data_IF_187482523107
#
_entry.id   IF_187482523107
#
_cell.length_a   1.000
_cell.length_b   1.000
_cell.length_c   1.000
_cell.angle_alpha   90.00
_cell.angle_beta   90.00
_cell.angle_gamma   90.00
#
_symmetry.space_group_name_H-M   'P 1'
#
loop_
_entity.id
_entity.type
_entity.pdbx_description
1 polymer ?
#
# COMPACT_ATOMS: atom_id res chain seq x y z
N UNK A 1 -37.17 12.78 37.39
CA UNK A 1 -35.97 11.87 36.79
C UNK A 1 -34.92 12.20 36.73
N UNK A 2 -34.04 10.95 37.18
CA UNK A 2 -32.65 11.22 37.32
C UNK A 2 -32.14 10.29 36.41
N UNK A 3 -31.26 11.20 35.66
CA UNK A 3 -30.47 9.92 34.37
C UNK A 3 -29.33 9.53 35.67
N UNK A 4 -29.03 8.28 35.00
CA UNK A 4 -27.66 7.57 34.74
C UNK A 4 -26.84 7.38 34.37
N UNK A 5 -25.43 7.76 33.93
CA UNK A 5 -24.94 7.75 33.47
C UNK A 5 -24.07 5.92 33.30
N UNK A 6 -23.38 5.83 32.43
CA UNK A 6 -23.02 4.19 32.05
C UNK A 6 -22.01 4.81 32.23
N UNK A 7 -21.00 4.04 33.23
CA UNK A 7 -19.49 3.66 33.44
C UNK A 7 -18.58 3.01 32.75
N UNK A 8 -17.81 3.38 32.22
CA UNK A 8 -17.27 2.75 31.01
C UNK A 8 -16.19 2.08 32.46
N UNK A 9 -15.45 0.53 31.65
CA UNK A 9 -14.93 -0.26 32.01
C UNK A 9 -13.33 0.71 31.29
N UNK A 10 -12.12 0.33 32.42
CA UNK A 10 -11.29 0.78 32.14
C UNK A 10 -10.42 -0.37 31.87
N UNK A 11 -9.95 -0.55 30.81
CA UNK A 11 -8.89 -2.07 29.78
C UNK A 11 -7.70 -1.48 29.91
N UNK A 12 -6.75 -2.78 30.89
CA UNK A 12 -5.47 -2.51 30.65
C UNK A 12 -5.19 -3.10 29.80
N UNK A 13 -4.09 -2.93 28.79
CA UNK A 13 -3.56 -3.51 28.20
C UNK A 13 -2.22 -3.97 28.23
N UNK A 14 -2.23 -5.21 28.95
CA UNK A 14 -0.87 -5.28 29.08
C UNK A 14 0.38 -6.31 28.22
N UNK A 15 1.38 -5.25 27.67
CA UNK A 15 2.65 -6.01 27.08
C UNK A 15 3.58 -6.14 27.40
N UNK A 16 3.12 -7.79 27.73
CA UNK A 16 4.84 -8.24 28.42
C UNK A 16 5.98 -8.74 27.20
N UNK A 17 6.89 -7.41 27.48
CA UNK A 17 8.10 -7.70 26.61
C UNK A 17 8.91 -8.43 27.61
N UNK A 18 9.22 -9.84 27.60
CA UNK A 18 10.50 -10.12 27.75
C UNK A 18 11.45 -10.29 27.65
N UNK A 19 12.47 -9.48 27.96
CA UNK A 19 13.60 -9.67 27.28
C UNK A 19 14.64 -10.57 28.08
N UNK A 20 15.09 -11.19 27.51
CA UNK A 20 15.97 -12.95 27.85
C UNK A 20 16.57 -13.34 26.19
N UNK A 21 18.06 -12.84 26.17
CA UNK A 21 18.70 -13.53 25.30
C UNK A 21 19.05 -14.26 25.47
N UNK A 22 19.42 -15.59 24.81
CA UNK A 22 20.68 -16.71 24.97
C UNK A 22 20.39 -17.69 23.76
N UNK A 23 21.19 -18.26 23.10
CA UNK A 23 22.75 -18.07 22.00
C UNK A 23 22.33 -18.81 20.68
N UNK A 24 22.90 -18.24 19.35
CA UNK A 24 22.92 -18.45 18.50
C UNK A 24 23.63 -19.76 18.54
N UNK A 25 23.05 -21.17 18.42
CA UNK A 25 23.76 -22.26 18.05
C UNK A 25 24.17 -22.66 16.41
N UNK A 26 25.06 -22.04 15.75
CA UNK A 26 25.21 -22.69 14.59
C UNK A 26 25.73 -23.52 13.81
N UNK A 27 24.96 -24.34 14.16
CA UNK A 27 25.29 -25.96 13.16
C UNK A 27 24.40 -26.13 11.95
N UNK A 28 24.96 -25.92 11.33
CA UNK A 28 24.95 -27.38 10.06
C UNK A 28 24.56 -26.96 9.10
N UNK A 29 24.68 -26.53 7.68
CA UNK A 29 24.30 -26.54 6.11
C UNK A 29 23.29 -26.24 5.76
N UNK A 30 22.95 -25.89 4.97
CA UNK A 30 22.18 -25.51 4.00
C UNK A 30 22.22 -24.27 3.03
N UNK A 31 22.58 -24.57 1.51
CA UNK A 31 23.14 -23.13 1.02
C UNK A 31 21.65 -22.66 0.05
N UNK A 32 20.65 -22.49 1.10
CA UNK A 32 19.35 -20.91 0.88
C UNK A 32 18.95 -20.84 1.78
N UNK A 33 19.74 -19.48 2.64
CA UNK A 33 19.76 -19.17 3.28
C UNK A 33 17.96 -17.56 3.28
N UNK A 34 16.77 -18.75 2.66
CA UNK A 34 15.45 -18.54 3.08
C UNK A 34 15.24 -18.04 4.79
N UNK A 35 15.66 -16.76 5.29
CA UNK A 35 15.09 -16.31 7.05
C UNK A 35 13.79 -16.63 6.74
N UNK A 36 13.82 -18.22 6.99
CA UNK A 36 12.02 -17.73 8.08
C UNK A 36 11.53 -16.51 9.25
N UNK A 37 10.78 -15.99 8.48
CA UNK A 37 9.96 -15.26 9.14
C UNK A 37 9.55 -15.85 10.32
N UNK A 38 10.10 -15.94 11.46
CA UNK A 38 9.26 -16.48 12.41
C UNK A 38 8.40 -14.66 13.03
N UNK A 39 7.10 -15.00 12.20
CA UNK A 39 6.53 -14.49 12.47
C UNK A 39 5.76 -14.72 14.52
N UNK A 40 6.19 -13.96 15.13
CA UNK A 40 5.89 -13.94 16.47
C UNK A 40 4.22 -13.37 16.01
N UNK A 41 3.10 -14.64 16.26
CA UNK A 41 1.69 -14.04 16.13
C UNK A 41 1.50 -13.25 17.82
N UNK A 42 0.85 -12.01 18.06
CA UNK A 42 1.07 -11.71 19.20
C UNK A 42 -0.53 -11.78 19.30
N UNK A 43 -1.05 -13.04 19.96
CA UNK A 43 -2.09 -13.48 20.34
C UNK A 43 -3.40 -11.96 20.61
N UNK A 44 -4.16 -12.17 19.89
CA UNK A 44 -5.41 -10.57 20.17
C UNK A 44 -6.32 -11.36 21.18
N UNK A 45 -6.39 -10.75 22.54
CA UNK A 45 -7.22 -10.92 23.26
C UNK A 45 -7.47 -10.10 23.86
N UNK A 46 -8.66 -10.11 24.89
CA UNK A 46 -10.02 -9.12 25.76
C UNK A 46 -9.87 -9.91 27.06
N UNK A 47 -9.31 -9.58 28.07
CA UNK A 47 -9.81 -9.77 29.37
C UNK A 47 -10.63 -8.43 30.12
N UNK A 48 -11.71 -9.43 30.83
CA UNK A 48 -12.70 -8.58 32.02
C UNK A 48 -12.82 -9.30 33.23
N UNK A 49 -11.95 -8.49 33.98
CA UNK A 49 -11.95 -9.08 35.48
C UNK A 49 -12.99 -8.38 36.49
N UNK A 50 -14.15 -8.64 36.88
CA UNK A 50 -15.46 -8.44 37.42
C UNK A 50 -14.76 -7.48 38.50
N UNK A 51 -13.96 -7.95 39.39
CA UNK A 51 -13.91 -7.63 40.76
C UNK A 51 -13.13 -5.68 40.26
N UNK A 52 -13.13 -5.23 38.95
CA UNK A 52 -12.53 -3.91 38.55
C UNK A 52 -13.81 -3.11 37.79
N UNK A 53 -14.94 -3.87 38.19
CA UNK A 53 -16.22 -2.94 37.39
C UNK A 53 -16.91 -2.26 38.45
N UNK A 54 -16.78 -2.56 39.76
CA UNK A 54 -17.16 -1.51 40.76
C UNK A 54 -18.58 -1.97 41.13
N UNK A 55 -19.25 -2.97 40.87
CA UNK A 55 -20.19 -3.67 41.42
C UNK A 55 -20.10 -3.47 43.25
N UNK A 56 -21.67 -3.69 43.49
CA UNK A 56 -22.24 -3.79 44.73
C UNK A 56 -22.45 -5.16 44.84
N UNK A 57 -22.19 -5.73 46.62
CA UNK A 57 -22.28 -6.89 46.78
C UNK A 57 -23.96 -7.17 46.59
N UNK A 58 -23.97 -8.52 46.31
CA UNK A 58 -25.53 -9.49 45.69
C UNK A 58 -26.17 -8.92 44.47
N UNK A 59 -25.43 -7.75 44.25
CA UNK A 59 -25.97 -6.92 42.69
C UNK A 59 -25.96 -7.89 41.54
N UNK A 60 -27.48 -7.76 40.88
CA UNK A 60 -27.58 -8.37 40.03
C UNK A 60 -26.96 -8.04 38.53
N UNK A 61 -26.15 -9.12 37.89
CA UNK A 61 -25.02 -8.83 36.80
C UNK A 61 -26.34 -9.28 35.65
N UNK A 62 -26.35 -8.82 34.71
CA UNK A 62 -26.91 -9.04 33.46
C UNK A 62 -26.08 -9.10 32.37
N UNK A 63 -25.26 -8.50 31.93
CA UNK A 63 -24.47 -8.23 30.52
C UNK A 63 -23.32 -7.37 30.88
N UNK A 64 -21.99 -7.58 30.54
CA UNK A 64 -21.08 -7.19 30.53
C UNK A 64 -20.40 -6.44 29.12
N UNK A 65 -20.19 -5.65 28.52
CA UNK A 65 -19.90 -4.83 27.38
C UNK A 65 -18.34 -4.49 27.13
N UNK A 66 -17.60 -5.46 26.48
CA UNK A 66 -16.16 -4.98 26.16
C UNK A 66 -15.71 -4.69 24.97
N UNK A 67 -14.38 -4.84 24.56
CA UNK A 67 -14.27 -3.67 23.31
C UNK A 67 -14.90 -4.49 21.58
N UNK A 68 -14.85 -6.02 21.98
CA UNK A 68 -14.98 -6.58 20.80
C UNK A 68 -15.83 -7.66 21.05
N UNK A 69 -16.08 -7.93 22.64
CA UNK A 69 -17.08 -9.28 23.07
C UNK A 69 -18.50 -8.76 23.85
N UNK A 70 -19.30 -8.99 24.14
CA UNK A 70 -20.64 -9.37 25.10
C UNK A 70 -20.65 -10.38 25.85
N UNK A 71 -20.83 -10.27 27.11
CA UNK A 71 -20.21 -10.88 27.99
C UNK A 71 -21.82 -11.13 28.77
N UNK A 72 -22.97 -12.00 28.27
CA UNK A 72 -24.58 -12.09 28.96
C UNK A 72 -24.61 -13.12 29.70
N UNK A 73 -25.31 -12.71 31.22
CA UNK A 73 -25.65 -13.54 32.28
C UNK A 73 -26.74 -13.62 32.39
N UNK A 74 -27.39 -14.80 32.25
CA UNK A 74 -29.03 -15.26 32.25
C UNK A 74 -29.13 -16.55 33.53
N UNK A 75 -30.25 -16.00 34.17
CA UNK A 75 -30.87 -17.03 35.12
C UNK A 75 -30.96 -18.66 34.45
N UNK A 76 -31.42 -19.02 33.01
CA UNK A 76 -31.64 -19.99 32.48
C UNK A 76 -32.59 -20.07 33.29
N UNK A 77 -32.42 -21.60 33.60
CA UNK A 77 -33.64 -22.60 34.38
C UNK A 77 -34.02 -22.03 35.86
N UNK A 78 -32.76 -21.20 36.51
CA UNK A 78 -33.08 -21.11 37.96
C UNK A 78 -34.10 -20.12 38.23
N UNK A 79 -34.40 -19.78 39.06
CA UNK A 79 -35.02 -18.89 40.01
C UNK A 79 -33.85 -17.68 40.03
N UNK A 80 -32.86 -18.18 40.77
CA UNK A 80 -31.91 -17.13 40.79
C UNK A 80 -31.21 -16.26 39.93
N UNK A 81 -31.46 -15.08 39.46
CA UNK A 81 -29.86 -14.20 38.73
C UNK A 81 -28.73 -14.71 39.19
N UNK A 82 -27.68 -14.22 37.90
CA UNK A 82 -26.63 -14.10 38.49
C UNK A 82 -26.12 -12.98 39.09
N UNK A 83 -25.40 -13.08 40.17
CA UNK A 83 -25.01 -12.01 41.35
C UNK A 83 -23.44 -12.00 41.34
N UNK A 84 -23.26 -10.63 41.38
CA UNK A 84 -21.52 -10.33 42.16
C UNK A 84 -21.59 -10.52 43.44
N UNK A 85 -20.60 -11.22 44.19
CA UNK A 85 -19.94 -11.33 45.84
C UNK A 85 -18.85 -10.79 45.78
N UNK A 86 -18.49 -10.03 46.53
CA UNK A 86 -17.47 -9.46 47.28
C UNK A 86 -16.68 -11.08 47.85
N UNK A 87 -17.14 -12.02 48.26
CA UNK A 87 -16.60 -13.34 48.75
C UNK A 87 -16.59 -13.58 47.78
N UNK A 88 -15.18 -13.87 47.18
CA UNK A 88 -14.48 -14.46 46.11
C UNK A 88 -14.17 -13.72 45.03
N UNK A 89 -14.85 -12.56 44.87
CA UNK A 89 -14.84 -11.56 43.66
C UNK A 89 -15.04 -11.72 42.38
N UNK A 90 -16.22 -12.49 42.34
CA UNK A 90 -16.86 -12.88 41.43
C UNK A 90 -18.16 -12.94 41.10
N UNK A 91 -18.79 -13.36 40.07
CA UNK A 91 -20.27 -13.13 39.61
C UNK A 91 -20.28 -14.92 39.91
N UNK A 92 -21.38 -15.22 41.09
CA UNK A 92 -22.24 -16.59 41.16
C UNK A 92 -22.92 -16.66 40.05
N UNK A 93 -22.77 -17.64 39.47
CA UNK A 93 -24.06 -18.25 38.13
C UNK A 93 -24.50 -19.98 38.90
N UNK A 94 -25.36 -20.19 39.02
CA UNK A 94 -26.03 -20.95 39.81
C UNK A 94 -26.75 -22.07 38.98
N UNK A 95 -26.79 -23.42 39.55
CA UNK A 95 -27.35 -24.63 38.40
C UNK A 95 -28.35 -23.95 37.43
N UNK A 96 -27.99 -24.24 36.48
CA UNK A 96 -29.29 -24.22 35.85
C UNK A 96 -29.63 -22.87 34.83
N UNK A 97 -28.62 -21.63 35.36
CA UNK A 97 -28.08 -20.59 34.82
C UNK A 97 -26.96 -20.55 33.48
N UNK A 98 -27.05 -19.72 32.37
CA UNK A 98 -26.31 -19.89 31.52
C UNK A 98 -25.35 -18.17 31.36
N UNK A 99 -24.01 -18.43 30.36
CA UNK A 99 -23.64 -17.40 30.55
C UNK A 99 -23.15 -17.01 28.57
N UNK A 100 -23.29 -16.20 28.52
CA UNK A 100 -23.28 -16.52 26.60
C UNK A 100 -22.10 -15.23 26.23
N UNK A 101 -21.03 -15.55 25.80
CA UNK A 101 -20.10 -15.00 25.31
C UNK A 101 -20.07 -14.39 23.90
N UNK A 102 -20.33 -13.33 23.58
CA UNK A 102 -20.45 -12.86 21.39
C UNK A 102 -19.55 -11.95 21.37
N UNK A 103 -19.15 -12.31 20.30
CA UNK A 103 -18.22 -11.29 19.54
C UNK A 103 -18.63 -11.09 18.24
N UNK A 104 -17.96 -9.43 17.89
CA UNK A 104 -17.95 -9.22 16.46
C UNK A 104 -16.98 -9.95 15.56
N UNK A 105 -15.68 -10.60 16.55
CA UNK A 105 -14.62 -11.40 15.78
C UNK A 105 -14.74 -12.33 15.83
N UNK A 106 -14.26 -13.69 15.20
CA UNK A 106 -14.34 -14.97 15.16
C UNK A 106 -13.11 -15.39 16.60
N UNK A 107 -13.94 -16.22 17.62
CA UNK A 107 -13.47 -16.80 19.30
C UNK A 107 -12.88 -17.99 18.67
N UNK A 108 -11.63 -17.68 18.72
CA UNK A 108 -10.28 -19.23 18.82
C UNK A 108 -10.65 -19.98 20.26
N UNK A 109 -10.86 -19.46 21.34
CA UNK A 109 -10.77 -19.89 22.70
C UNK A 109 -11.42 -18.48 23.41
N UNK A 110 -11.70 -18.83 24.78
CA UNK A 110 -12.71 -18.49 25.86
C UNK A 110 -12.13 -19.40 27.46
N UNK A 111 -11.38 -18.03 28.18
CA UNK A 111 -10.71 -18.80 29.46
C UNK A 111 -11.19 -18.40 30.73
N UNK A 112 -11.94 -19.24 31.79
CA UNK A 112 -12.67 -18.49 32.50
C UNK A 112 -12.06 -18.44 33.67
N UNK A 113 -11.24 -17.93 34.24
CA UNK A 113 -11.01 -18.00 36.08
C UNK A 113 -12.00 -17.90 36.98
N UNK A 114 -11.87 -19.12 37.98
CA UNK A 114 -12.83 -19.36 39.15
C UNK A 114 -12.66 -18.23 40.41
N UNK A 115 -13.31 -17.44 41.07
CA UNK A 115 -12.92 -16.66 42.63
C UNK A 115 -13.03 -18.02 43.63
N UNK A 116 -12.33 -17.33 44.53
CA UNK A 116 -12.26 -18.03 45.97
C UNK A 116 -13.05 -18.84 46.63
N UNK A 117 -13.22 -19.80 46.84
CA UNK A 117 -14.58 -21.23 46.93
C UNK A 117 -15.36 -21.59 46.48
N UNK A 118 -15.47 -22.04 44.94
CA UNK A 118 -16.08 -21.99 43.39
C UNK A 118 -16.36 -23.03 44.00
N UNK A 119 -17.58 -23.21 43.49
CA UNK A 119 -18.58 -24.45 43.44
C UNK A 119 -17.67 -25.42 42.22
N UNK A 120 -18.72 -26.82 42.31
CA UNK A 120 -17.68 -27.98 41.26
C UNK A 120 -19.08 -28.70 40.34
N UNK A 121 -20.16 -27.72 40.27
CA UNK A 121 -20.95 -28.11 39.47
C UNK A 121 -20.53 -27.96 37.80
N UNK A 122 -20.60 -28.87 37.10
CA UNK A 122 -20.31 -29.01 35.53
C UNK A 122 -20.73 -27.98 35.18
N UNK A 123 -19.83 -27.45 33.86
CA UNK A 123 -19.61 -26.88 32.68
C UNK A 123 -20.07 -26.98 31.43
N UNK A 124 -21.20 -26.81 30.49
CA UNK A 124 -21.33 -27.38 29.53
C UNK A 124 -21.61 -26.24 28.64
N UNK A 125 -20.56 -26.23 27.11
CA UNK A 125 -21.05 -25.81 25.82
C UNK A 125 -22.33 -25.55 25.11
N UNK A 126 -22.72 -25.41 24.04
CA UNK A 126 -23.48 -25.42 23.02
C UNK A 126 -22.20 -25.58 21.66
N UNK A 127 -20.83 -25.05 21.56
CA UNK A 127 -20.60 -25.24 20.65
C UNK A 127 -18.79 -25.50 21.01
N UNK A 128 -18.26 -26.41 20.55
CA UNK A 128 -16.70 -26.10 20.38
C UNK A 128 -16.50 -27.41 21.39
N UNK A 129 -15.25 -26.99 21.78
CA UNK A 129 -14.85 -28.23 23.28
C UNK A 129 -14.37 -27.48 24.13
N UNK A 130 -15.12 -27.80 25.94
CA UNK A 130 -14.70 -27.27 26.67
C UNK A 130 -13.87 -28.32 27.77
N UNK A 131 -12.53 -27.81 28.14
CA UNK A 131 -11.80 -28.70 28.98
C UNK A 131 -11.83 -27.77 30.50
N UNK A 132 -13.01 -28.66 31.44
CA UNK A 132 -13.29 -28.25 32.83
C UNK A 132 -12.09 -27.97 33.57
N UNK A 133 -10.67 -28.75 33.24
CA UNK A 133 -9.40 -29.00 34.00
C UNK A 133 -8.79 -27.53 33.84
N UNK A 134 -8.85 -27.20 32.93
CA UNK A 134 -8.15 -25.89 32.37
C UNK A 134 -9.00 -24.22 32.19
N UNK A 135 -10.03 -24.58 32.52
CA UNK A 135 -11.16 -23.45 32.66
C UNK A 135 -11.72 -23.41 31.44
N UNK A 136 -10.85 -23.70 29.73
CA UNK A 136 -10.65 -23.25 28.72
C UNK A 136 -11.69 -23.71 27.63
N UNK A 137 -12.29 -23.37 27.59
CA UNK A 137 -13.22 -23.27 25.71
C UNK A 137 -12.33 -23.31 24.62
N UNK A 138 -11.98 -24.03 23.71
CA UNK A 138 -11.26 -24.11 22.17
C UNK A 138 -12.46 -24.21 21.08
N UNK A 139 -12.66 -23.70 19.89
CA UNK A 139 -13.40 -23.57 18.90
C UNK A 139 -12.80 -22.38 17.95
N UNK A 140 -14.31 -22.54 16.68
CA UNK A 140 -14.34 -21.47 15.64
C UNK A 140 -15.73 -20.58 16.20
N UNK A 141 -16.01 -19.47 16.88
CA UNK A 141 -17.40 -19.35 17.02
C UNK A 141 -17.65 -17.22 17.01
N UNK A 142 -18.75 -17.10 16.64
CA UNK A 142 -19.05 -15.61 17.04
C UNK A 142 -19.58 -15.51 18.53
N UNK A 143 -19.98 -16.60 18.75
CA UNK A 143 -20.84 -16.90 20.18
C UNK A 143 -21.00 -18.25 20.51
N UNK A 144 -20.07 -18.32 22.14
CA UNK A 144 -20.02 -19.94 22.74
C UNK A 144 -21.33 -19.37 24.13
N UNK A 145 -22.38 -20.32 24.60
CA UNK A 145 -23.11 -19.85 25.42
C UNK A 145 -22.61 -21.19 26.58
N UNK A 146 -22.18 -21.02 27.56
CA UNK A 146 -21.82 -21.90 28.61
C UNK A 146 -23.20 -21.99 29.56
N UNK A 147 -23.46 -22.97 29.94
CA UNK A 147 -24.50 -24.05 30.75
C UNK A 147 -23.91 -23.86 31.85
N UNK A 148 -24.20 -23.99 33.43
CA UNK A 148 -23.48 -24.01 34.51
C UNK A 148 -24.68 -25.70 35.03
N UNK A 149 -24.67 -26.50 34.91
CA UNK A 149 -25.05 -27.70 35.20
C UNK A 149 -25.65 -27.82 37.17
N UNK A 150 -26.83 -28.56 37.04
CA UNK A 150 -27.24 -29.09 37.95
C UNK A 150 -28.06 -28.56 38.76
N UNK A 151 -28.87 -28.62 39.45
CA UNK A 151 -30.16 -28.37 40.24
C UNK A 151 -30.44 -27.35 41.67
N UNK A 152 -28.58 -27.52 42.24
CA UNK A 152 -28.03 -26.59 43.17
C UNK A 152 -26.84 -26.09 43.01
N UNK A 153 -26.07 -25.94 44.20
CA UNK A 153 -24.92 -25.11 43.47
C UNK A 153 -24.41 -24.29 42.78
N UNK A 154 -23.73 -23.62 42.66
CA UNK A 154 -22.80 -22.53 41.59
C UNK A 154 -21.11 -22.83 40.88
N UNK A 155 -21.07 -22.21 40.46
CA UNK A 155 -19.88 -21.53 39.63
C UNK A 155 -19.34 -19.93 39.91
N UNK A 156 -18.48 -19.75 40.01
CA UNK A 156 -17.99 -18.27 40.71
C UNK A 156 -16.70 -17.86 39.34
N UNK A 157 -17.94 -17.18 38.65
CA UNK A 157 -16.89 -16.44 37.71
C UNK A 157 -15.72 -15.26 37.86
N UNK A 158 -14.75 -15.29 38.03
CA UNK A 158 -13.78 -14.07 38.19
C UNK A 158 -13.60 -13.09 37.74
N UNK A 159 -12.91 -13.87 36.34
CA UNK A 159 -12.83 -12.94 34.68
C UNK A 159 -13.17 -14.17 33.78
N UNK A 160 -13.23 -13.22 32.41
CA UNK A 160 -13.48 -13.92 30.89
C UNK A 160 -12.18 -13.45 30.05
N UNK A 161 -11.47 -14.04 29.78
CA UNK A 161 -10.41 -13.76 28.84
C UNK A 161 -10.99 -14.51 27.40
N UNK A 162 -10.99 -13.68 26.36
CA UNK A 162 -11.33 -14.09 24.62
C UNK A 162 -10.33 -13.85 24.16
N UNK A 163 -9.88 -14.84 23.33
CA UNK A 163 -8.89 -15.09 22.06
C UNK A 163 -9.95 -14.62 20.93
N UNK A 164 -9.40 -13.78 19.93
CA UNK A 164 -9.67 -14.00 18.65
C UNK A 164 -8.94 -14.68 17.40
N UNK A 165 -9.38 -15.22 16.50
CA UNK A 165 -8.52 -15.57 15.34
C UNK A 165 -7.99 -14.49 14.88
N UNK A 166 -6.82 -14.34 14.26
CA UNK A 166 -6.35 -13.39 13.74
C UNK A 166 -7.18 -13.39 11.95
N UNK A 167 -7.07 -12.26 11.83
CA UNK A 167 -7.46 -12.08 10.42
C UNK A 167 -6.37 -12.62 9.62
N UNK A 168 -6.88 -13.23 9.06
CA UNK A 168 -5.72 -13.69 7.62
C UNK A 168 -5.26 -12.62 6.72
N UNK A 169 -3.72 -11.73 7.43
CA UNK A 169 -3.35 -11.08 7.05
C UNK A 169 -2.61 -11.57 5.22
N UNK A 170 -3.38 -11.60 4.22
CA UNK A 170 -3.25 -11.94 2.85
C UNK A 170 -1.90 -10.81 2.23
N UNK A 171 -0.05 -11.56 2.62
CA UNK A 171 0.56 -11.36 2.16
C UNK A 171 1.23 -10.69 0.11
N UNK A 172 0.37 -9.15 0.35
CA UNK A 172 0.60 -8.99 -1.32
C UNK A 172 2.15 -9.36 -1.79
N UNK A 173 2.59 -9.96 -3.09
CA UNK A 173 3.40 -9.84 -3.40
C UNK A 173 4.08 -8.42 -3.95
N UNK A 174 4.83 -7.88 -3.85
CA UNK A 174 5.59 -6.77 -4.10
C UNK A 174 6.00 -6.43 -5.55
N UNK A 175 5.67 -5.72 -6.55
CA UNK A 175 5.67 -5.64 -7.87
C UNK A 175 7.20 -4.24 -7.92
N UNK A 176 7.47 -3.87 -6.99
CA UNK A 176 8.53 -3.02 -7.15
C UNK A 176 9.51 -3.32 -8.14
N UNK A 177 10.19 -4.59 -8.24
CA UNK A 177 11.36 -5.14 -9.41
C UNK A 177 10.61 -5.84 -10.87
N UNK A 178 9.31 -5.55 -10.62
CA UNK A 178 8.68 -6.11 -12.06
C UNK A 178 9.11 -5.28 -13.26
N UNK A 179 9.26 -6.74 -14.06
CA UNK A 179 9.39 -5.84 -15.67
C UNK A 179 8.31 -5.33 -16.08
N UNK A 180 8.10 -3.90 -16.74
CA UNK A 180 6.85 -3.69 -17.42
C UNK A 180 7.46 -3.71 -19.02
N UNK A 181 6.52 -3.91 -19.88
CA UNK A 181 6.85 -4.39 -21.34
C UNK A 181 5.85 -3.48 -21.64
N UNK A 182 6.09 -2.97 -23.13
CA UNK A 182 5.92 -1.84 -23.66
C UNK A 182 5.22 -2.40 -24.84
N UNK A 183 4.10 -1.70 -25.53
CA UNK A 183 3.46 -2.43 -27.22
C UNK A 183 4.36 -1.20 -27.25
N UNK A 184 4.59 -1.32 -29.14
CA UNK A 184 4.76 -0.50 -30.38
C UNK A 184 3.89 1.58 -30.13
N UNK A 185 3.15 1.39 -29.51
CA UNK A 185 2.95 2.93 -29.19
C UNK A 185 2.81 3.14 -27.62
N UNK A 186 3.66 2.43 -27.22
CA UNK A 186 4.05 2.78 -25.65
C UNK A 186 3.32 2.34 -24.71
N UNK A 187 2.30 1.90 -24.86
CA UNK A 187 1.70 1.55 -24.07
C UNK A 187 1.40 0.37 -23.11
N UNK A 188 1.27 0.05 -21.93
CA UNK A 188 2.01 -1.49 -21.11
C UNK A 188 0.84 -2.52 -21.54
N UNK A 189 1.99 -3.40 -21.89
CA UNK A 189 1.58 -4.82 -22.66
C UNK A 189 1.57 -5.82 -21.42
N UNK A 190 2.18 -6.01 -20.77
CA UNK A 190 2.36 -6.99 -19.67
C UNK A 190 3.11 -6.13 -18.54
N UNK A 191 3.21 -6.78 -16.84
CA UNK A 191 4.09 -6.87 -16.21
C UNK A 191 4.63 -8.61 -15.85
N UNK A 192 6.05 -8.68 -15.30
CA UNK A 192 6.12 -9.95 -15.30
C UNK A 192 6.85 -9.68 -14.13
N UNK A 193 6.21 -10.83 -13.43
CA UNK A 193 6.60 -10.94 -11.47
C UNK A 193 7.25 -12.42 -11.27
N UNK A 194 8.67 -12.33 -10.76
CA UNK A 194 8.95 -13.86 -10.60
C UNK A 194 9.41 -14.18 -12.10
N UNK A 195 8.53 -15.48 -12.23
CA UNK A 195 8.07 -16.34 -13.39
C UNK A 195 6.40 -15.91 -13.84
N UNK A 196 5.75 -14.92 -12.94
CA UNK A 196 4.18 -14.73 -13.89
C UNK A 196 4.77 -13.84 -14.82
N UNK A 197 3.15 -14.08 -16.23
CA UNK A 197 3.74 -12.81 -17.02
C UNK A 197 1.84 -12.70 -17.07
N UNK A 198 1.61 -11.76 -16.71
CA UNK A 198 0.70 -10.93 -16.46
C UNK A 198 0.19 -9.73 -17.57
N UNK A 199 -0.58 -10.16 -18.13
CA UNK A 199 -1.40 -9.33 -19.43
C UNK A 199 -3.33 -9.01 -19.05
N UNK A 200 -3.95 -9.67 -18.13
CA UNK A 200 -4.61 -8.77 -17.67
C UNK A 200 -4.61 -7.83 -16.97
N UNK A 201 -4.50 -6.21 -17.28
CA UNK A 201 -3.99 -4.96 -16.82
C UNK A 201 -5.24 -4.75 -16.03
N UNK A 202 -6.46 -5.02 -15.70
CA UNK A 202 -7.55 -4.42 -14.95
C UNK A 202 -7.26 -4.64 -13.89
N UNK A 203 -6.60 -4.71 -13.07
CA UNK A 203 -6.31 -4.99 -11.57
C UNK A 203 -5.39 -3.71 -11.57
N UNK A 204 -4.74 -2.99 -12.25
CA UNK A 204 -3.54 -1.93 -12.33
C UNK A 204 -4.02 -0.86 -12.79
N UNK A 205 -3.35 0.31 -12.29
CA UNK A 205 -3.34 2.24 -12.70
C UNK A 205 -2.18 1.76 -13.43
N UNK A 206 -2.37 2.40 -14.53
CA UNK A 206 -1.33 2.42 -15.74
C UNK A 206 -0.80 4.41 -15.93
N UNK A 207 0.29 4.81 -15.60
CA UNK A 207 0.57 6.54 -15.70
C UNK A 207 1.98 6.61 -16.34
N UNK A 208 2.35 7.64 -17.08
CA UNK A 208 3.39 7.73 -17.44
C UNK A 208 3.67 9.06 -16.36
N UNK A 209 5.48 9.20 -17.08
CA UNK A 209 5.61 10.72 -16.86
C UNK A 209 7.29 11.01 -17.05
N UNK A 210 7.89 11.55 -16.71
CA UNK A 210 9.60 12.13 -17.15
C UNK A 210 10.39 11.06 -15.89
N UNK A 211 9.74 11.39 -14.36
CA UNK A 211 10.14 11.06 -13.12
C UNK A 211 8.98 10.48 -11.74
N UNK A 212 9.02 10.12 -10.99
CA UNK A 212 7.77 9.33 -9.99
C UNK A 212 6.70 10.33 -9.38
N UNK A 213 6.88 11.69 -10.12
CA UNK A 213 5.55 11.67 -9.34
C UNK A 213 4.00 11.76 -10.62
N UNK A 214 4.84 11.16 -12.12
CA UNK A 214 3.83 10.53 -12.88
C UNK A 214 2.22 11.05 -12.93
N UNK A 215 1.56 11.36 -13.36
CA UNK A 215 -0.01 11.69 -13.74
C UNK A 215 -0.55 11.01 -14.89
N UNK A 216 0.30 10.92 -16.50
CA UNK A 216 -0.46 11.11 -17.11
C UNK A 216 -1.04 10.04 -17.41
N UNK A 217 -2.36 9.84 -17.56
CA UNK A 217 -3.05 8.38 -17.96
C UNK A 217 -2.83 7.53 -19.26
N UNK A 218 -2.03 8.14 -20.49
CA UNK A 218 -2.54 8.03 -21.36
C UNK A 218 -0.75 7.84 -21.70
N UNK A 219 -0.07 7.18 -22.87
CA UNK A 219 1.19 7.26 -23.56
C UNK A 219 1.05 8.69 -23.93
N UNK A 220 2.09 9.51 -23.78
CA UNK A 220 2.39 10.67 -23.86
C UNK A 220 2.70 11.09 -25.40
N UNK A 221 2.46 12.20 -26.11
CA UNK A 221 2.55 12.41 -27.63
C UNK A 221 3.53 13.54 -27.52
N UNK A 222 3.61 14.04 -26.69
CA UNK A 222 4.84 14.96 -27.10
C UNK A 222 6.24 14.51 -26.75
N UNK A 223 6.91 15.32 -28.06
CA UNK A 223 8.69 14.89 -28.00
C UNK A 223 9.31 14.41 -26.50
N UNK A 224 10.08 14.20 -26.08
CA UNK A 224 10.50 13.60 -24.98
C UNK A 224 11.04 12.55 -24.26
N UNK A 225 11.20 12.04 -23.24
CA UNK A 225 12.03 10.72 -22.70
C UNK A 225 10.70 10.15 -21.33
N UNK A 226 11.00 9.35 -21.42
CA UNK A 226 9.40 8.99 -20.88
C UNK A 226 9.04 7.25 -20.43
N UNK A 227 8.69 7.62 -18.66
CA UNK A 227 8.72 5.59 -18.61
C UNK A 227 7.05 5.86 -18.05
N UNK A 228 6.31 4.45 -18.24
CA UNK A 228 5.54 3.67 -17.96
C UNK A 228 5.69 3.23 -16.45
N UNK A 229 5.09 3.71 -15.68
CA UNK A 229 4.55 3.24 -13.96
C UNK A 229 3.46 2.56 -14.14
N UNK A 230 3.32 1.24 -13.70
CA UNK A 230 2.44 0.18 -13.28
C UNK A 230 2.37 0.07 -11.43
N UNK A 231 0.87 0.60 -10.86
CA UNK A 231 0.87 0.39 -9.71
C UNK A 231 -0.61 -0.76 -9.42
N UNK A 232 -1.10 -1.65 -8.39
CA UNK A 232 -2.06 -2.17 -8.49
C UNK A 232 -3.46 -0.90 -7.91
N UNK A 233 -4.41 -1.30 -8.39
CA UNK A 233 -5.05 -0.09 -7.86
C UNK A 233 -6.06 -0.71 -6.52
N UNK A 234 -6.92 -0.05 -6.42
CA UNK A 234 -7.58 -0.61 -5.09
C UNK A 234 -8.41 -1.91 -5.14
N UNK A 235 -8.63 -2.33 -6.40
CA UNK A 235 -9.23 -3.96 -6.15
C UNK A 235 -8.27 -4.92 -6.05
N UNK A 236 -7.09 -4.53 -6.11
CA UNK A 236 -6.18 -5.59 -6.37
C UNK A 236 -5.19 -5.90 -5.29
N UNK A 237 -6.30 -7.59 -4.52
CA UNK A 237 -5.09 -7.72 -3.14
C UNK A 237 -4.02 -8.60 -3.48
N UNK A 238 -3.76 -8.54 -4.57
CA UNK A 238 -2.55 -9.99 -4.46
C UNK A 238 -0.87 -9.10 -4.34
N UNK A 239 -1.43 -7.63 -4.89
CA UNK A 239 0.29 -6.93 -5.56
C UNK A 239 0.33 -5.64 -4.82
N UNK A 240 1.38 -5.39 -4.29
CA UNK A 240 1.66 -3.78 -4.11
C UNK A 240 2.83 -3.11 -4.75
N UNK A 241 2.97 -1.83 -4.28
CA UNK A 241 4.20 -0.89 -4.58
C UNK A 241 4.12 -0.95 -6.13
N UNK A 242 4.94 0.00 -6.69
CA UNK A 242 5.18 0.13 -8.20
C UNK A 242 5.85 0.15 -9.58
N UNK A 243 5.64 -0.84 -10.37
CA UNK A 243 6.68 -1.01 -11.14
C UNK A 243 7.10 -0.19 -12.22
N UNK A 244 8.15 -0.02 -12.87
CA UNK A 244 8.65 0.90 -13.57
C UNK A 244 9.19 0.69 -14.69
N UNK A 245 9.10 0.84 -16.15
CA UNK A 245 9.37 0.62 -16.97
C UNK A 245 10.72 1.02 -17.69
N UNK A 246 11.74 0.40 -18.56
CA UNK A 246 12.93 1.12 -19.25
C UNK A 246 12.12 2.51 -19.83
N UNK A 247 13.02 3.37 -19.99
CA UNK A 247 12.66 4.40 -20.38
C UNK A 247 12.34 4.71 -22.31
N UNK A 248 11.45 5.02 -22.47
CA UNK A 248 11.00 4.78 -24.02
C UNK A 248 11.28 6.51 -24.84
N UNK A 249 10.88 6.88 -25.87
CA UNK A 249 11.32 7.85 -26.31
C UNK A 249 10.89 8.05 -27.23
N UNK A 250 9.85 9.38 -27.18
CA UNK A 250 8.94 10.03 -28.77
C UNK A 250 9.49 11.06 -28.88
N UNK A 251 9.48 10.95 -30.20
CA UNK A 251 9.92 11.17 -31.22
C UNK A 251 9.34 12.92 -31.98
N UNK A 252 10.08 13.64 -32.14
CA UNK A 252 9.59 15.24 -32.13
C UNK A 252 9.30 14.97 -33.48
N UNK A 253 8.22 16.07 -33.66
CA UNK A 253 7.91 16.54 -35.86
C UNK A 253 8.11 18.07 -35.45
N UNK A 254 8.85 18.51 -36.40
CA UNK A 254 9.17 20.31 -36.39
C UNK A 254 8.27 20.34 -38.05
N UNK A 255 7.32 21.60 -37.68
CA UNK A 255 6.69 22.26 -38.94
C UNK A 255 7.43 23.41 -39.92
N UNK A 256 7.32 23.89 -40.84
CA UNK A 256 7.84 24.69 -41.02
C UNK A 256 8.19 26.05 -40.56
N UNK A 257 9.65 26.78 -40.04
CA UNK A 257 9.54 27.74 -39.32
C UNK A 257 10.74 27.73 -38.98
N UNK A 258 11.24 28.73 -37.50
CA UNK A 258 12.48 28.84 -37.23
C UNK A 258 12.88 28.10 -35.89
N UNK A 259 13.55 27.57 -35.40
CA UNK A 259 13.45 26.83 -34.05
C UNK A 259 14.92 26.92 -33.16
N UNK A 260 14.56 26.94 -32.07
CA UNK A 260 15.74 27.51 -30.81
C UNK A 260 15.72 26.30 -30.42
N UNK A 261 17.67 26.45 -29.69
CA UNK A 261 17.95 25.00 -28.67
C UNK A 261 19.08 25.34 -28.15
N UNK A 262 19.23 25.73 -26.72
CA UNK A 262 20.27 26.09 -25.98
C UNK A 262 20.77 24.74 -25.10
N UNK A 263 22.32 25.02 -24.94
CA UNK A 263 22.81 24.03 -24.31
C UNK A 263 24.08 25.09 -23.72
N UNK A 264 24.55 24.16 -22.47
CA UNK A 264 26.05 24.36 -21.95
C UNK A 264 26.53 23.25 -21.77
N UNK A 265 27.68 23.03 -22.26
CA UNK A 265 28.47 21.90 -22.10
C UNK A 265 30.26 22.64 -22.05
N UNK A 266 30.79 21.81 -21.34
CA UNK A 266 32.42 22.37 -20.99
C UNK A 266 32.67 23.65 -20.68
N UNK A 267 32.21 24.48 -19.85
CA UNK A 267 32.21 25.83 -20.16
C UNK A 267 31.76 26.69 -21.50
N UNK A 268 31.25 26.51 -22.38
CA UNK A 268 30.58 26.33 -24.17
C UNK A 268 29.10 26.82 -23.76
N UNK A 269 28.80 27.66 -24.32
CA UNK A 269 27.62 28.01 -24.39
C UNK A 269 27.40 27.62 -25.93
N UNK A 270 25.85 27.14 -25.94
CA UNK A 270 25.56 26.70 -27.64
C UNK A 270 23.91 27.06 -27.84
N UNK A 271 23.69 27.92 -29.18
CA UNK A 271 22.88 28.22 -29.73
C UNK A 271 22.54 27.23 -31.02
N UNK A 272 21.64 26.72 -31.23
CA UNK A 272 21.51 25.35 -32.25
C UNK A 272 19.95 26.42 -32.96
N UNK A 273 20.09 26.80 -34.28
CA UNK A 273 18.87 27.39 -35.05
C UNK A 273 18.92 25.90 -36.49
N UNK A 274 17.47 25.51 -35.81
CA UNK A 274 16.70 24.90 -37.27
C UNK A 274 15.96 25.28 -37.75
N UNK A 275 16.21 25.90 -39.20
CA UNK A 275 14.88 26.12 -40.17
C UNK A 275 14.31 25.24 -40.88
N UNK A 276 13.56 24.72 -40.58
CA UNK A 276 12.39 23.97 -41.36
C UNK A 276 12.33 24.78 -42.62
N UNK A 277 12.08 24.48 -44.04
CA UNK A 277 11.73 25.34 -44.84
C UNK A 277 11.40 24.61 -46.28
N UNK A 278 10.15 24.55 -46.73
CA UNK A 278 9.77 23.71 -47.92
C UNK A 278 10.49 23.82 -48.94
N UNK A 279 10.69 22.57 -49.63
CA UNK A 279 11.34 22.63 -50.97
C UNK A 279 11.23 23.32 -52.24
N UNK A 280 10.06 23.91 -52.11
CA UNK A 280 9.62 24.50 -53.14
C UNK A 280 10.40 26.39 -52.77
N UNK A 281 10.96 26.77 -51.80
CA UNK A 281 11.56 28.40 -50.82
C UNK A 281 13.07 28.10 -51.84
N UNK A 282 13.35 26.72 -52.25
CA UNK A 282 15.14 26.33 -52.38
C UNK A 282 15.14 25.77 -54.08
N UNK A 283 13.80 25.96 -54.22
CA UNK A 283 13.95 25.28 -55.97
C UNK A 283 14.63 26.52 -56.87
N UNK A 284 15.38 25.99 -57.78
CA UNK A 284 16.70 26.60 -58.72
C UNK A 284 17.49 27.56 -57.82
N UNK A 285 17.85 27.16 -56.17
CA UNK A 285 18.83 28.19 -55.51
C UNK A 285 20.32 27.39 -55.48
N UNK A 286 20.97 27.93 -55.09
CA UNK A 286 22.37 27.29 -55.53
C UNK A 286 22.83 27.00 -54.09
N UNK A 287 22.74 27.99 -52.97
CA UNK A 287 23.18 27.86 -51.51
C UNK A 287 22.16 28.41 -50.41
N UNK A 288 22.20 28.12 -49.15
CA UNK A 288 22.02 28.95 -48.14
C UNK A 288 22.19 29.59 -47.85
N UNK A 289 22.42 30.65 -47.30
CA UNK A 289 23.55 32.04 -46.45
C UNK A 289 22.74 31.92 -45.00
N UNK A 290 23.40 30.84 -43.77
CA UNK A 290 22.98 31.61 -42.81
C UNK A 290 24.09 33.16 -42.27
N UNK A 291 22.93 33.92 -41.45
CA UNK A 291 23.67 35.51 -40.71
C UNK A 291 23.15 35.64 -39.43
N UNK A 292 24.26 35.10 -39.10
CA UNK A 292 24.19 34.81 -37.61
C UNK A 292 24.77 36.33 -36.98
N UNK A 293 24.13 37.15 -36.02
CA UNK A 293 24.01 38.41 -35.60
C UNK A 293 24.19 37.93 -33.77
N UNK A 294 25.14 39.19 -32.86
CA UNK A 294 25.06 39.26 -31.79
C UNK A 294 25.65 40.34 -31.23
N UNK A 295 24.73 41.20 -30.85
CA UNK A 295 25.29 43.21 -30.63
C UNK A 295 25.43 43.77 -32.06
N UNK A 296 26.59 43.99 -32.24
CA UNK A 296 27.02 44.87 -33.51
C UNK A 296 27.71 43.75 -34.51
N UNK A 297 28.35 42.17 -33.97
CA UNK A 297 28.85 41.44 -34.96
C UNK A 297 27.80 40.20 -35.69
N UNK A 298 28.15 40.74 -37.07
CA UNK A 298 27.64 39.33 -37.76
C UNK A 298 28.60 38.54 -38.25
N UNK A 299 28.30 37.26 -38.42
CA UNK A 299 29.13 36.32 -38.89
C UNK A 299 28.38 35.53 -40.31
N UNK A 300 28.57 35.30 -40.99
CA UNK A 300 27.83 34.80 -42.51
C UNK A 300 28.49 33.19 -42.51
N UNK A 301 27.97 32.18 -43.18
CA UNK A 301 27.96 30.90 -43.23
C UNK A 301 27.44 30.14 -44.40
N UNK A 302 27.77 29.76 -45.43
CA UNK A 302 27.01 29.11 -46.65
C UNK A 302 26.85 27.98 -46.34
N UNK A 303 26.31 27.12 -46.94
CA UNK A 303 25.36 25.80 -46.81
C UNK A 303 24.64 25.53 -48.13
N UNK A 304 24.88 24.21 -48.65
CA UNK A 304 24.45 23.41 -49.58
C UNK A 304 24.20 22.02 -49.03
N UNK A 305 23.88 21.86 -47.62
CA UNK A 305 23.23 20.76 -47.28
C UNK A 305 21.92 21.09 -46.18
N UNK A 306 21.11 20.63 -46.40
CA UNK A 306 19.97 20.30 -45.43
C UNK A 306 19.55 19.01 -45.06
N UNK A 307 18.40 18.74 -44.26
CA UNK A 307 18.45 17.41 -43.52
C UNK A 307 17.06 17.14 -43.51
N UNK A 308 16.52 15.78 -43.21
CA UNK A 308 14.82 15.74 -42.72
C UNK A 308 14.75 15.36 -41.59
N UNK A 309 15.58 14.96 -40.80
CA UNK A 309 15.79 15.02 -39.33
C UNK A 309 16.81 15.64 -38.38
N UNK A 310 16.89 15.42 -37.26
CA UNK A 310 18.17 15.91 -36.66
C UNK A 310 17.82 15.50 -34.95
N UNK A 311 18.44 15.19 -34.63
CA UNK A 311 18.94 14.54 -33.07
C UNK A 311 18.78 15.62 -31.67
N UNK A 312 18.44 15.99 -31.03
CA UNK A 312 18.62 16.65 -29.88
C UNK A 312 18.26 16.22 -28.67
N UNK A 313 19.38 16.27 -28.01
CA UNK A 313 19.12 16.21 -26.22
C UNK A 313 18.69 14.12 -26.13
N UNK A 314 19.18 13.44 -27.13
CA UNK A 314 18.78 12.41 -27.44
C UNK A 314 17.44 11.87 -28.30
N UNK A 315 16.89 12.94 -28.22
CA UNK A 315 15.26 13.08 -29.06
C UNK A 315 15.35 13.31 -30.44
N UNK A 316 14.79 12.26 -31.42
CA UNK A 316 14.75 12.61 -32.69
C UNK A 316 13.63 13.61 -33.18
N UNK A 317 14.00 14.37 -34.57
CA UNK A 317 12.71 15.26 -34.74
C UNK A 317 12.87 15.18 -35.97
N UNK A 318 11.77 14.83 -37.18
CA UNK A 318 11.59 14.70 -38.11
C UNK A 318 10.74 16.11 -39.00
N UNK A 319 10.69 16.64 -39.90
CA UNK A 319 10.01 17.44 -40.22
C UNK A 319 9.11 17.07 -40.64
N UNK A 320 7.36 17.66 -40.35
CA UNK A 320 6.25 17.16 -40.37
C UNK A 320 5.77 16.99 -41.56
N UNK A 321 6.02 17.99 -42.89
CA UNK A 321 5.88 17.87 -44.22
C UNK A 321 7.06 17.13 -44.72
N UNK A 322 6.56 16.10 -45.39
CA UNK A 322 7.67 15.76 -46.66
C UNK A 322 8.08 16.57 -48.25
N UNK A 323 7.22 17.57 -48.16
CA UNK A 323 8.18 18.77 -48.89
C UNK A 323 8.37 19.60 -48.65
N UNK A 324 9.31 19.42 -47.01
CA UNK A 324 10.14 20.16 -46.14
C UNK A 324 11.53 20.15 -45.97
N UNK A 325 12.68 20.58 -45.66
CA UNK A 325 13.82 20.07 -45.14
C UNK A 325 14.49 21.20 -44.09
N UNK A 326 15.46 20.73 -43.54
CA UNK A 326 15.81 21.44 -42.37
C UNK A 326 17.32 22.11 -42.85
N UNK A 327 17.66 22.75 -42.01
CA UNK A 327 18.67 23.63 -42.73
C UNK A 327 19.06 24.03 -41.34
N UNK A 328 20.23 23.13 -40.32
CA UNK A 328 20.95 23.11 -39.19
C UNK A 328 22.00 24.21 -38.93
N UNK A 329 22.03 25.76 -38.21
CA UNK A 329 23.79 25.68 -37.89
C UNK A 329 23.58 25.95 -36.47
N UNK A 330 24.86 25.52 -35.64
CA UNK A 330 25.11 25.64 -34.42
C UNK A 330 26.25 26.66 -33.84
N UNK A 331 25.56 27.88 -33.40
CA UNK A 331 26.54 28.40 -32.58
C UNK A 331 27.48 28.22 -31.20
N UNK A 332 28.59 28.22 -31.18
CA UNK A 332 28.82 28.56 -30.19
C UNK A 332 30.27 29.48 -29.20
N UNK A 333 29.98 29.49 -28.10
CA UNK A 333 31.18 30.64 -27.59
C UNK A 333 31.77 29.84 -25.99
N UNK A 334 32.34 31.08 -25.50
CA UNK A 334 32.68 31.01 -24.36
C UNK A 334 31.92 31.53 -23.67
N UNK A 335 31.61 33.05 -24.12
CA UNK A 335 30.66 33.90 -23.57
C UNK A 335 29.59 33.48 -23.47
N UNK A 336 28.59 34.49 -22.64
CA UNK A 336 27.11 34.33 -23.15
C UNK A 336 26.57 34.80 -24.78
N UNK A 337 25.51 33.96 -25.03
CA UNK A 337 24.83 34.16 -26.47
C UNK A 337 23.40 34.75 -25.96
N UNK A 338 23.43 35.39 -25.07
CA UNK A 338 21.90 36.70 -25.00
C UNK A 338 21.90 37.18 -25.94
N UNK A 339 20.62 37.31 -26.86
CA UNK A 339 20.44 38.18 -27.76
C UNK A 339 21.23 37.90 -29.50
N UNK A 340 21.63 36.49 -29.57
CA UNK A 340 21.70 35.89 -30.69
C UNK A 340 20.82 35.83 -31.05
N UNK A 341 20.62 36.34 -32.57
CA UNK A 341 19.36 35.95 -33.59
C UNK A 341 20.57 35.11 -34.96
N UNK A 342 19.72 34.48 -35.52
CA UNK A 342 20.52 34.03 -36.67
C UNK A 342 19.03 33.83 -37.77
N UNK A 343 20.01 34.26 -39.50
CA UNK A 343 18.65 34.62 -40.21
C UNK A 343 19.09 33.33 -41.57
N UNK A 344 18.22 33.04 -42.26
CA UNK A 344 18.48 31.92 -43.83
C UNK A 344 18.10 32.00 -44.69
N UNK A 345 18.54 32.90 -45.63
CA UNK A 345 18.98 33.28 -46.70
C UNK A 345 18.96 32.23 -47.62
N UNK A 346 17.97 32.66 -49.07
CA UNK A 346 18.77 31.66 -50.25
C UNK A 346 18.81 32.27 -51.51
N UNK A 347 20.50 32.41 -51.53
CA UNK A 347 20.93 32.23 -53.32
C UNK A 347 20.53 31.92 -54.43
#
# INVERSE_FOLDING_TARGET
MKHTWKKAAVFTLALALVAGGLPANVGGGGLFGGTAIVANAVETSETVTFSELGYDNQETVESVEAQNCTITFSRGTNSNPPKYYNTGSAIRVYGGNTVTISSTKDISEIRLSFGLSDGTNDITVDTGEYDSGEATWTGNAKSVEFTVGGTKGHRKIASVTVVYNEAATVSKTNISTATVTLAADNSVSSITVGENNITDLSGFDITYGTDDSHTAATPPTAAGKYYAYVTPNSTNTDYEGTAKSAQFIVNGTLADGKYEQYATKDGKNYTRFVFVKPKSEIAGKNKGVFSATLGETTKTFDTTTYYTGVTSNGIHYTVADEDSVMFVVTVSSTGSLDGLTCELDFE
#
